data_IF_606238567197
#
_entry.id   IF_606238567197
#
_cell.length_a   1.000
_cell.length_b   1.000
_cell.length_c   1.000
_cell.angle_alpha   90.00
_cell.angle_beta   90.00
_cell.angle_gamma   90.00
#
_symmetry.space_group_name_H-M   'P 1'
#
loop_
_entity.id
_entity.type
_entity.pdbx_description
1 polymer ?
#
# COMPACT_ATOMS: atom_id res chain seq x y z
N UNK A 1 -3.04 5.44 -3.19
CA UNK A 1 -3.14 6.55 -3.43
C UNK A 1 -1.47 7.73 -2.66
N UNK A 2 -1.86 7.83 -1.35
CA UNK A 2 -0.61 8.48 -0.78
C UNK A 2 0.93 8.13 -0.99
N UNK A 3 0.81 6.82 -0.88
CA UNK A 3 2.18 6.47 -0.97
C UNK A 3 2.89 6.49 -2.17
N UNK A 4 2.27 6.44 -3.24
CA UNK A 4 2.11 6.13 -4.89
C UNK A 4 2.55 8.32 -4.62
N UNK A 5 1.45 9.06 -4.55
CA UNK A 5 2.02 10.70 -4.85
C UNK A 5 3.20 10.79 -4.03
N UNK A 6 3.49 10.54 -2.90
CA UNK A 6 4.50 10.63 -1.86
C UNK A 6 6.05 10.36 -2.71
N UNK A 7 5.85 8.78 -3.09
CA UNK A 7 6.91 8.72 -3.72
C UNK A 7 7.17 9.25 -4.82
N UNK A 8 6.52 9.66 -5.76
CA UNK A 8 6.84 10.02 -7.15
C UNK A 8 7.27 11.74 -6.99
N UNK A 9 6.86 11.86 -5.65
CA UNK A 9 7.22 13.43 -5.07
C UNK A 9 8.61 13.44 -4.85
N UNK A 10 9.05 12.27 -4.33
CA UNK A 10 10.47 12.62 -3.52
C UNK A 10 11.32 11.82 -4.91
N UNK A 11 10.77 10.77 -5.97
CA UNK A 11 12.06 10.51 -6.47
C UNK A 11 11.99 11.03 -7.81
N UNK A 12 10.51 11.80 -8.32
CA UNK A 12 10.60 12.61 -9.54
C UNK A 12 10.71 13.74 -9.46
N UNK A 13 9.76 14.50 -8.74
CA UNK A 13 9.10 15.77 -8.53
C UNK A 13 10.71 16.65 -8.00
N UNK A 14 10.81 15.55 -6.60
CA UNK A 14 12.61 16.68 -6.22
C UNK A 14 13.43 16.05 -7.00
N UNK A 15 13.63 14.67 -7.88
CA UNK A 15 14.61 14.87 -8.84
C UNK A 15 15.49 14.05 -7.76
N UNK A 16 15.31 13.38 -6.17
CA UNK A 16 16.41 12.33 -5.96
C UNK A 16 16.55 11.38 -6.64
N UNK A 17 15.82 10.62 -6.88
CA UNK A 17 15.73 9.17 -7.96
C UNK A 17 15.37 8.18 -6.78
N UNK A 18 15.07 7.36 -7.61
CA UNK A 18 14.60 6.03 -6.67
C UNK A 18 15.36 5.37 -5.78
N UNK A 19 16.77 5.02 -5.90
CA UNK A 19 17.85 4.95 -4.41
C UNK A 19 17.52 5.80 -3.47
N UNK A 20 17.64 6.99 -3.43
CA UNK A 20 17.74 8.12 -2.93
C UNK A 20 16.42 7.88 -1.73
N UNK A 21 15.44 8.35 -2.66
CA UNK A 21 14.20 8.00 -1.88
C UNK A 21 13.91 6.56 -1.11
N UNK A 22 14.16 5.38 -1.59
CA UNK A 22 14.25 4.35 -0.47
C UNK A 22 14.96 4.07 0.66
N UNK A 23 16.38 5.02 0.39
CA UNK A 23 16.91 5.27 1.77
C UNK A 23 16.54 6.26 2.48
N UNK A 24 15.81 7.12 2.07
CA UNK A 24 15.33 8.47 3.07
C UNK A 24 13.70 7.88 3.47
N UNK A 25 12.87 7.05 2.46
CA UNK A 25 11.79 6.16 3.26
C UNK A 25 12.03 4.99 4.17
N UNK A 26 13.23 4.03 3.65
CA UNK A 26 13.73 3.02 4.49
C UNK A 26 13.72 3.50 6.34
N UNK A 27 15.01 4.38 6.06
CA UNK A 27 15.35 4.93 7.49
C UNK A 27 13.77 5.95 7.99
N UNK A 28 12.98 6.46 7.65
CA UNK A 28 11.95 6.75 8.15
C UNK A 28 11.18 5.69 8.44
N UNK A 29 10.60 4.76 7.57
CA UNK A 29 9.59 3.34 8.00
C UNK A 29 10.45 2.84 9.16
N UNK A 30 12.41 2.20 9.14
CA UNK A 30 12.58 1.29 10.11
C UNK A 30 12.35 2.01 11.81
N UNK A 31 12.57 4.06 11.66
CA UNK A 31 12.49 4.81 13.09
C UNK A 31 10.90 4.29 13.66
N UNK A 32 10.20 4.62 12.63
CA UNK A 32 8.79 4.73 13.31
C UNK A 32 8.24 3.48 13.46
N UNK A 33 8.69 2.24 12.76
CA UNK A 33 8.63 1.05 13.07
C UNK A 33 8.87 0.50 14.42
N UNK A 34 10.19 0.73 14.53
CA UNK A 34 10.66 0.70 15.90
C UNK A 34 10.09 1.36 16.99
N UNK A 35 9.42 2.64 17.12
CA UNK A 35 8.39 3.19 17.78
C UNK A 35 7.42 2.29 18.00
N UNK A 36 6.76 1.98 17.01
CA UNK A 36 5.31 1.20 16.86
C UNK A 36 5.58 -0.18 17.81
N UNK A 37 6.63 -0.93 17.25
CA UNK A 37 7.22 -2.19 17.66
C UNK A 37 7.08 -1.94 19.70
N UNK A 38 7.75 -0.95 19.96
CA UNK A 38 8.32 -0.78 21.72
C UNK A 38 6.70 -0.04 21.94
N UNK A 39 5.65 -0.17 21.85
CA UNK A 39 4.56 1.03 22.20
C UNK A 39 3.54 -0.34 22.21
N UNK A 40 3.27 -1.09 23.74
CA UNK A 40 2.39 -1.93 23.96
C UNK A 40 1.00 -1.78 23.65
N UNK A 41 0.63 -0.09 22.60
CA UNK A 41 -0.56 0.10 23.10
C UNK A 41 -1.07 0.83 21.50
N UNK A 42 -2.40 0.76 21.41
CA UNK A 42 -2.75 1.33 19.54
C UNK A 42 -2.60 2.21 19.78
N UNK A 43 -1.63 3.29 19.10
CA UNK A 43 -1.81 4.26 18.78
C UNK A 43 -1.65 5.04 17.97
N UNK A 44 -3.19 5.11 17.42
CA UNK A 44 -3.39 5.65 15.80
C UNK A 44 -2.46 6.57 14.84
N UNK A 45 -1.75 7.48 15.36
CA UNK A 45 -0.66 8.01 15.05
C UNK A 45 0.54 7.49 14.70
N UNK A 46 1.48 6.44 15.36
CA UNK A 46 2.40 5.79 15.04
C UNK A 46 1.83 4.76 14.16
N UNK A 47 0.98 4.14 14.35
CA UNK A 47 -0.18 2.66 13.16
C UNK A 47 0.22 3.30 11.87
N UNK A 48 -0.40 4.80 11.83
CA UNK A 48 -0.84 5.23 9.92
C UNK A 48 0.58 5.86 9.38
N UNK A 49 1.68 6.30 10.59
CA UNK A 49 2.71 6.95 10.26
C UNK A 49 3.45 5.47 9.62
N UNK A 50 3.31 4.26 10.07
CA UNK A 50 4.17 3.52 9.43
C UNK A 50 3.34 2.79 8.47
N UNK A 51 2.19 2.65 8.20
CA UNK A 51 1.25 2.73 6.98
C UNK A 51 1.62 3.88 5.69
N UNK A 52 1.97 4.86 6.12
CA UNK A 52 2.46 5.94 5.00
C UNK A 52 4.03 5.35 4.74
N UNK A 53 4.42 5.38 5.72
CA UNK A 53 6.05 4.85 5.66
C UNK A 53 6.21 3.57 4.59
N UNK A 54 5.72 2.46 4.98
CA UNK A 54 5.38 1.41 3.79
C UNK A 54 5.15 1.22 2.67
N UNK A 55 4.18 2.17 2.68
CA UNK A 55 3.12 2.49 1.00
C UNK A 55 3.99 3.67 -0.12
N UNK A 56 4.95 4.57 0.70
CA UNK A 56 5.81 5.65 0.50
C UNK A 56 6.72 4.45 -0.19
N UNK A 57 7.77 3.83 1.16
CA UNK A 57 9.00 2.63 0.91
C UNK A 57 8.22 2.05 -0.38
N UNK A 58 7.41 1.24 -0.49
CA UNK A 58 6.89 0.43 -1.56
C UNK A 58 6.85 0.63 -3.08
N UNK A 59 6.43 1.97 -3.35
CA UNK A 59 6.33 2.59 -4.58
C UNK A 59 7.80 2.14 -4.93
N UNK A 60 8.65 3.32 -4.33
CA UNK A 60 10.26 3.78 -4.62
C UNK A 60 10.57 2.33 -4.77
N UNK A 61 10.45 1.29 -4.23
CA UNK A 61 11.15 -0.44 -4.31
C UNK A 61 10.73 -0.79 -5.43
N UNK A 62 9.36 -0.70 -5.86
CA UNK A 62 8.59 -1.35 -7.02
C UNK A 62 9.73 -0.45 -8.28
N UNK A 63 9.46 0.65 -8.32
CA UNK A 63 10.02 1.52 -9.26
C UNK A 63 11.48 1.38 -9.86
N UNK A 64 12.03 1.48 -8.23
CA UNK A 64 13.85 0.95 -8.44
C UNK A 64 13.73 -0.23 -9.33
N UNK A 65 13.14 -1.29 -9.16
CA UNK A 65 12.98 -2.81 -9.56
C UNK A 65 12.82 -2.96 -10.80
N UNK A 66 12.08 -1.88 -11.54
CA UNK A 66 10.91 -2.24 -12.77
C UNK A 66 12.17 -1.20 -13.27
N UNK A 67 12.49 0.36 -13.05
CA UNK A 67 12.37 0.97 -13.86
C UNK A 67 14.41 0.91 -13.81
N UNK A 68 14.53 0.98 -12.83
CA UNK A 68 16.38 1.42 -12.75
C UNK A 68 17.17 -0.07 -12.87
N UNK A 69 16.75 -1.42 -12.13
CA UNK A 69 16.89 -2.28 -12.41
C UNK A 69 16.13 -3.27 -13.52
N UNK A 70 15.97 -2.41 -14.48
CA UNK A 70 15.20 -3.07 -16.06
C UNK A 70 14.44 -3.94 -15.63
N UNK A 71 14.36 -4.31 -14.80
CA UNK A 71 13.01 -5.73 -14.38
C UNK A 71 12.16 -5.44 -15.21
N UNK A 72 11.72 -4.68 -15.38
CA UNK A 72 9.95 -4.44 -15.66
C UNK A 72 9.09 -4.94 -15.23
N UNK A 73 7.87 -4.42 -15.42
CA UNK A 73 6.53 -4.75 -14.33
C UNK A 73 6.13 -6.30 -14.16
N UNK A 74 6.29 -6.65 -15.55
CA UNK A 74 5.77 -8.27 -15.27
C UNK A 74 6.29 -9.17 -14.12
N UNK A 75 7.79 -9.09 -14.30
CA UNK A 75 9.08 -9.81 -13.55
C UNK A 75 9.08 -8.83 -12.29
N UNK A 76 8.47 -7.68 -12.25
CA UNK A 76 9.39 -6.87 -10.95
C UNK A 76 7.48 -7.09 -10.35
N UNK A 77 6.45 -7.51 -10.57
CA UNK A 77 5.17 -8.05 -10.08
C UNK A 77 5.09 -9.55 -9.34
N UNK A 78 6.18 -10.53 -10.75
CA UNK A 78 6.07 -11.46 -10.31
C UNK A 78 7.21 -12.12 -9.09
N UNK A 79 8.33 -11.23 -8.98
CA UNK A 79 9.15 -11.49 -7.87
C UNK A 79 8.61 -11.05 -6.40
N UNK A 80 7.76 -10.04 -6.51
CA UNK A 80 6.96 -9.07 -5.16
C UNK A 80 5.68 -9.88 -5.12
N UNK A 81 4.86 -10.94 -5.64
CA UNK A 81 4.50 -11.59 -5.27
C UNK A 81 4.81 -12.80 -5.10
N UNK A 82 5.50 -13.47 -5.56
CA UNK A 82 6.36 -14.53 -4.71
C UNK A 82 6.93 -14.14 -3.58
N UNK A 83 7.53 -13.12 -3.29
CA UNK A 83 7.99 -12.74 -2.16
C UNK A 83 6.84 -12.37 -0.69
N UNK A 84 5.75 -12.24 -1.23
CA UNK A 84 4.56 -11.75 -0.43
C UNK A 84 3.96 -13.18 -0.15
N UNK A 85 3.91 -14.11 -0.88
CA UNK A 85 3.06 -15.54 -1.13
C UNK A 85 4.28 -16.01 -0.33
N UNK A 86 5.32 -16.30 -0.17
CA UNK A 86 6.25 -16.61 0.45
C UNK A 86 6.21 -16.55 2.27
N UNK A 87 6.08 -14.64 2.16
CA UNK A 87 6.20 -14.31 3.71
C UNK A 87 4.88 -14.78 4.20
N UNK A 88 3.62 -15.17 3.59
CA UNK A 88 2.50 -15.16 4.34
C UNK A 88 2.54 -17.10 4.57
N UNK A 89 3.34 -17.49 3.70
CA UNK A 89 3.56 -19.00 3.66
C UNK A 89 4.52 -19.33 4.96
N UNK A 90 5.80 -18.76 5.46
CA UNK A 90 6.37 -18.92 6.66
C UNK A 90 5.42 -18.43 7.50
N UNK A 91 4.82 -17.29 7.81
CA UNK A 91 4.05 -16.85 8.77
C UNK A 91 2.85 -17.63 9.18
N UNK A 92 2.47 -18.31 7.93
CA UNK A 92 1.40 -19.36 8.87
C UNK A 92 1.92 -20.73 8.99
N UNK A 93 3.14 -21.46 8.45
CA UNK A 93 3.78 -22.41 9.10
C UNK A 93 3.95 -22.38 10.45
N UNK A 94 4.33 -20.84 10.34
CA UNK A 94 5.03 -20.66 11.95
C UNK A 94 3.57 -20.63 13.35
N UNK A 95 2.90 -19.92 12.77
CA UNK A 95 1.84 -19.83 13.72
C UNK A 95 0.21 -19.77 13.41
N UNK A 96 0.13 -21.03 12.71
CA UNK A 96 -0.90 -21.77 12.26
C UNK A 96 -2.06 -20.88 11.69
N UNK A 97 -1.80 -19.23 11.69
CA UNK A 97 -2.91 -18.26 11.49
C UNK A 97 -2.26 -17.13 10.94
N UNK A 98 -3.16 -16.55 9.98
CA UNK A 98 -2.92 -15.41 9.08
C UNK A 98 -3.59 -14.27 9.55
N UNK A 99 -4.32 -14.60 11.07
CA UNK A 99 -4.97 -13.43 11.80
C UNK A 99 -4.15 -12.21 12.16
N UNK A 100 -5.05 -10.61 11.66
CA UNK A 100 -3.98 -9.59 11.87
C UNK A 100 -4.81 -9.05 12.83
N UNK A 101 -5.52 -9.53 13.43
CA UNK A 101 -6.26 -8.55 14.90
C UNK A 101 -6.54 -9.73 16.20
N UNK A 102 -6.16 -9.71 16.74
CA UNK A 102 -5.26 -8.76 17.86
C UNK A 102 -4.19 -9.52 17.21
N UNK A 103 -3.53 -8.41 16.96
CA UNK A 103 -1.65 -8.90 17.17
C UNK A 103 -0.38 -8.17 18.11
N UNK A 104 -0.23 -9.39 19.34
CA UNK A 104 0.09 -9.43 20.28
C UNK A 104 1.61 -9.19 20.72
N UNK A 105 2.25 -9.96 19.22
CA UNK A 105 3.22 -11.46 19.48
C UNK A 105 3.90 -9.98 18.65
N UNK A 106 5.53 -9.54 18.94
CA UNK A 106 5.93 -8.93 18.34
C UNK A 106 6.62 -9.61 16.91
N UNK A 107 6.81 -11.40 16.81
CA UNK A 107 7.26 -11.84 16.19
C UNK A 107 6.02 -11.80 14.92
N UNK A 108 4.80 -11.98 15.12
CA UNK A 108 3.71 -12.20 14.12
C UNK A 108 3.70 -10.73 14.22
N UNK A 109 3.81 -9.56 14.68
CA UNK A 109 4.26 -8.59 13.87
C UNK A 109 5.00 -8.04 12.69
N UNK A 110 6.44 -8.28 12.71
CA UNK A 110 7.18 -8.09 12.38
C UNK A 110 6.64 -9.07 10.86
N UNK A 111 6.16 -10.12 10.91
CA UNK A 111 5.90 -10.99 9.18
C UNK A 111 4.39 -10.17 8.93
N UNK A 112 3.75 -9.35 9.59
CA UNK A 112 2.77 -8.18 8.99
C UNK A 112 3.75 -7.14 8.45
N UNK A 113 4.30 -6.74 8.93
CA UNK A 113 5.03 -5.34 8.27
C UNK A 113 5.76 -5.67 7.01
N UNK A 114 6.45 -7.23 7.04
CA UNK A 114 7.39 -7.15 5.67
C UNK A 114 5.99 -8.36 4.93
N UNK A 115 5.11 -8.77 5.30
CA UNK A 115 3.65 -8.53 3.98
C UNK A 115 2.98 -7.58 3.81
N UNK A 116 2.96 -6.57 4.46
CA UNK A 116 2.43 -5.34 4.21
C UNK A 116 3.59 -4.71 3.13
N UNK A 117 4.60 -4.56 3.58
CA UNK A 117 6.11 -3.92 2.48
C UNK A 117 5.48 -4.43 1.16
N UNK A 118 5.83 -5.61 1.10
CA UNK A 118 5.91 -6.76 -0.28
C UNK A 118 4.57 -6.53 -0.82
N UNK A 119 3.16 -6.55 -0.37
CA UNK A 119 2.01 -6.09 -0.92
C UNK A 119 1.70 -4.50 -1.24
N UNK A 120 2.58 -3.77 -0.53
CA UNK A 120 2.39 -2.36 -1.25
C UNK A 120 3.31 -1.83 -2.46
N UNK A 121 4.75 -2.77 -2.26
CA UNK A 121 5.29 -2.47 -3.78
C UNK A 121 5.22 -3.38 -4.61
N UNK A 122 4.55 -4.06 -4.31
CA UNK A 122 3.63 -5.70 -5.72
C UNK A 122 2.37 -4.45 -6.00
N UNK A 123 1.66 -3.80 -5.12
CA UNK A 123 0.08 -2.39 -5.45
C UNK A 123 0.69 -1.56 -6.26
N UNK A 124 1.82 -1.60 -6.33
CA UNK A 124 2.49 -0.45 -7.24
C UNK A 124 3.11 -0.82 -8.83
N UNK A 125 4.02 -1.84 -8.41
CA UNK A 125 4.28 -2.96 -10.00
C UNK A 125 3.24 -3.26 -10.56
N UNK A 126 2.15 -4.30 -9.66
CA UNK A 126 0.56 -4.45 -10.47
C UNK A 126 -0.03 -3.24 -11.07
N UNK A 127 0.10 -2.13 -10.35
CA UNK A 127 -1.25 -0.85 -10.96
C UNK A 127 -0.08 -0.31 -12.80
N UNK A 128 0.50 -0.60 -12.35
CA UNK A 128 2.01 -0.14 -13.40
C UNK A 128 1.65 -0.98 -14.77
N UNK A 129 1.83 -2.49 -14.32
CA UNK A 129 1.31 -3.34 -14.97
C UNK A 129 0.15 -3.09 -15.67
N UNK A 130 -0.74 -3.06 -15.29
CA UNK A 130 -2.53 -2.72 -16.01
C UNK A 130 -2.38 -1.83 -16.71
N UNK A 131 -1.66 -0.47 -16.53
CA UNK A 131 -1.23 0.48 -17.27
C UNK A 131 -0.37 0.62 -18.75
N UNK A 132 1.11 -0.26 -18.03
CA UNK A 132 1.80 0.26 -19.05
C UNK A 132 2.27 -0.90 -19.77
N UNK A 133 1.68 -2.30 -19.57
CA UNK A 133 1.44 -3.23 -20.15
C UNK A 133 0.31 -3.22 -21.02
N UNK A 134 -0.68 -3.96 -19.85
CA UNK A 134 -2.43 -3.88 -20.99
C UNK A 134 -2.51 -2.86 -21.28
N UNK A 135 -2.27 -1.51 -21.47
CA UNK A 135 -2.80 -0.40 -21.82
C UNK A 135 -4.01 0.05 -21.04
N UNK A 136 -3.92 -0.25 -20.20
CA UNK A 136 -5.62 0.09 -19.10
C UNK A 136 -5.20 1.83 -19.16
N UNK A 137 -6.80 2.57 -19.37
CA UNK A 137 -6.44 4.10 -18.82
C UNK A 137 -6.24 3.80 -16.89
N UNK A 138 -5.71 4.91 -16.26
CA UNK A 138 -5.53 4.96 -14.58
C UNK A 138 -6.85 5.33 -14.23
N UNK A 139 -7.68 5.74 -14.90
CA UNK A 139 -8.96 5.20 -13.92
C UNK A 139 -9.53 4.17 -14.41
N UNK A 140 -9.56 3.09 -15.72
CA UNK A 140 -10.05 1.90 -15.92
C UNK A 140 -9.24 1.20 -14.85
N UNK A 141 -7.94 0.90 -14.41
CA UNK A 141 -6.98 0.22 -13.76
C UNK A 141 -7.86 0.23 -12.31
N UNK A 142 -7.93 1.52 -11.73
CA UNK A 142 -8.74 2.02 -10.44
C UNK A 142 -9.71 1.24 -10.79
N UNK A 143 -10.89 1.64 -11.25
CA UNK A 143 -12.24 1.00 -11.38
C UNK A 143 -12.13 -0.66 -11.56
N UNK A 144 -11.50 -1.17 -12.06
CA UNK A 144 -11.31 -2.65 -12.28
C UNK A 144 -10.74 -2.95 -10.73
N UNK A 145 -9.97 -2.62 -10.40
CA UNK A 145 -9.21 -3.17 -8.90
C UNK A 145 -10.45 -2.52 -7.96
N UNK A 146 -11.35 -1.29 -7.73
CA UNK A 146 -12.04 -0.91 -7.39
C UNK A 146 -13.60 -2.24 -7.07
N UNK A 147 -13.85 -2.46 -8.05
CA UNK A 147 -14.06 -3.51 -8.59
C UNK A 147 -14.28 -4.89 -7.66
N UNK A 148 -12.79 -5.46 -7.43
CA UNK A 148 -12.71 -6.66 -7.31
C UNK A 148 -13.06 -6.25 -5.32
N UNK A 149 -12.57 -5.34 -5.08
CA UNK A 149 -12.73 -4.68 -3.68
C UNK A 149 -13.86 -5.14 -3.15
N UNK A 150 -14.94 -4.14 -4.30
CA UNK A 150 -16.23 -4.03 -4.18
C UNK A 150 -17.18 -5.81 -4.18
N UNK A 151 -16.59 -6.43 -4.70
CA UNK A 151 -16.78 -7.75 -5.15
C UNK A 151 -16.80 -9.10 -3.65
N UNK A 152 -15.19 -8.75 -2.63
CA UNK A 152 -14.65 -9.14 -1.73
C UNK A 152 -15.74 -8.63 -0.39
N UNK A 153 -16.06 -7.15 -0.72
CA UNK A 153 -17.42 -6.62 0.30
C UNK A 153 -17.92 -7.09 0.33
N UNK A 154 -19.02 -7.32 -1.11
CA UNK A 154 -19.96 -7.98 -1.27
C UNK A 154 -20.08 -9.91 -0.63
N UNK A 155 -18.61 -10.24 -0.71
CA UNK A 155 -18.53 -11.73 -0.56
C UNK A 155 -18.18 -12.06 1.13
N UNK A 156 -17.89 -10.79 1.69
CA UNK A 156 -18.15 -10.69 3.51
C UNK A 156 -19.34 -10.92 4.01
N UNK A 157 -20.03 -10.24 3.61
CA UNK A 157 -22.09 -9.64 3.66
C UNK A 157 -22.63 -10.97 3.49
N UNK A 158 -22.40 -11.60 2.09
CA UNK A 158 -23.12 -12.45 1.82
C UNK A 158 -23.08 -14.14 1.61
N UNK A 159 -21.62 -13.98 2.32
CA UNK A 159 -21.00 -15.88 2.40
C UNK A 159 -20.54 -15.86 3.62
N UNK A 160 -20.14 -17.42 3.70
CA UNK A 160 -19.26 -17.62 4.89
C UNK A 160 -17.85 -17.80 4.41
N UNK A 161 -17.91 -17.82 3.55
CA UNK A 161 -15.96 -17.51 3.19
C UNK A 161 -15.05 -17.33 4.32
N UNK A 162 -14.08 -17.53 4.46
CA UNK A 162 -12.79 -17.21 5.41
C UNK A 162 -12.66 -15.88 5.65
N UNK A 163 -12.95 -14.92 6.52
CA UNK A 163 -12.64 -13.91 6.96
C UNK A 163 -11.30 -13.19 6.91
N UNK A 164 -10.41 -14.12 7.22
CA UNK A 164 -8.85 -14.10 7.09
C UNK A 164 -8.53 -14.24 5.92
N UNK A 165 -9.19 -15.25 4.86
CA UNK A 165 -9.19 -14.84 3.19
C UNK A 165 -9.10 -13.60 2.97
N UNK A 166 -10.30 -13.35 3.32
CA UNK A 166 -11.46 -12.04 2.45
C UNK A 166 -10.40 -10.99 2.94
N UNK A 167 -10.11 -10.57 4.13
CA UNK A 167 -9.06 -9.41 4.98
C UNK A 167 -8.06 -9.72 3.72
N UNK A 168 -7.45 -10.43 3.10
CA UNK A 168 -5.69 -10.20 3.17
C UNK A 168 -6.30 -10.46 1.10
N UNK A 169 -7.18 -10.63 0.50
CA UNK A 169 -7.39 -10.85 -0.99
C UNK A 169 -7.76 -8.92 -0.84
N UNK A 170 -8.28 -8.10 -0.43
CA UNK A 170 -9.51 -7.33 -0.18
C UNK A 170 -7.82 -6.06 0.08
N UNK A 171 -7.33 -6.34 1.19
CA UNK A 171 -5.72 -6.19 1.40
C UNK A 171 -4.95 -5.99 0.29
N UNK A 172 -4.54 -6.63 -0.50
CA UNK A 172 -3.92 -6.71 -1.66
C UNK A 172 -4.45 -5.87 -2.87
N UNK A 173 -5.73 -6.05 -3.46
CA UNK A 173 -5.89 -5.54 -4.11
C UNK A 173 -6.18 -4.16 -3.83
N UNK A 174 -6.68 -3.53 -2.60
CA UNK A 174 -6.39 -1.82 -2.05
C UNK A 174 -4.90 -1.30 -2.45
N UNK A 175 -3.95 -1.43 -2.71
CA UNK A 175 -2.70 -1.57 -3.06
C UNK A 175 -3.14 -0.96 -4.71
N UNK A 176 -2.66 -1.61 -5.81
CA UNK A 176 -2.90 -1.29 -7.38
C UNK A 176 -4.13 -0.33 -7.13
N UNK A 177 -5.12 -0.46 -6.47
CA UNK A 177 -6.20 0.73 -6.93
C UNK A 177 -5.53 1.81 -6.00
N UNK A 178 -4.88 1.61 -4.99
CA UNK A 178 -4.40 3.06 -4.94
C UNK A 178 -3.33 3.49 -5.34
N UNK A 179 -2.42 3.29 -6.50
CA UNK A 179 -1.72 3.04 -6.90
C UNK A 179 -2.50 3.87 -8.90
N UNK A 180 -3.14 3.12 -9.13
CA UNK A 180 -3.88 3.77 -10.25
C UNK A 180 -4.57 4.88 -9.88
N UNK A 181 -4.91 4.93 -8.97
CA UNK A 181 -6.02 6.25 -8.55
C UNK A 181 -4.91 7.17 -8.40
N UNK A 182 -3.98 7.11 -7.83
CA UNK A 182 -2.55 8.16 -7.94
C UNK A 182 -2.42 8.69 -8.68
N UNK A 183 -2.16 8.03 -9.78
CA UNK A 183 -0.98 7.93 -11.13
C UNK A 183 -2.56 9.09 -11.81
N UNK A 184 -4.07 8.32 -11.83
CA UNK A 184 -5.06 9.23 -12.29
C UNK A 184 -5.12 10.60 -12.18
N UNK A 185 -4.57 10.57 -10.30
CA UNK A 185 -4.69 12.22 -10.30
C UNK A 185 -3.71 13.09 -10.50
N UNK A 186 -2.58 12.58 -10.14
CA UNK A 186 -1.27 12.94 -10.96
C UNK A 186 -1.04 13.17 -12.32
N UNK A 187 -0.97 12.38 -13.46
CA UNK A 187 -0.51 12.09 -14.72
C UNK A 187 -1.14 12.98 -14.89
N UNK A 188 -0.66 13.67 -16.42
CA UNK A 188 -0.82 14.13 -17.50
C UNK A 188 -2.12 13.92 -18.04
N UNK A 189 -3.10 14.88 -18.29
CA UNK A 189 -4.45 14.72 -18.89
C UNK A 189 -4.22 14.11 -20.23
N UNK A 190 -3.19 14.13 -21.10
CA UNK A 190 -2.76 13.78 -22.50
C UNK A 190 -2.27 11.87 -22.32
N UNK A 191 -2.06 11.75 -20.61
CA UNK A 191 -2.03 9.92 -20.61
C UNK A 191 -3.59 9.60 -19.42
N UNK A 192 -4.27 10.53 -19.56
CA UNK A 192 -5.86 10.34 -19.03
C UNK A 192 -5.74 10.46 -17.45
N UNK A 193 -4.76 11.44 -17.26
CA UNK A 193 -4.86 11.62 -15.68
C UNK A 193 -5.36 12.92 -15.42
N UNK A 194 -5.18 13.79 -14.12
CA UNK A 194 -6.29 14.77 -13.94
C UNK A 194 -5.67 16.27 -13.75
N UNK A 195 -3.60 15.49 -13.81
CA UNK A 195 -2.55 16.61 -13.84
C UNK A 195 -2.52 17.75 -12.71
N UNK A 196 -2.78 17.24 -11.87
CA UNK A 196 -3.27 17.43 -10.48
C UNK A 196 -1.37 17.95 -9.44
N UNK A 197 -0.85 17.03 -10.21
CA UNK A 197 0.79 16.97 -9.53
C UNK A 197 0.87 16.06 -8.04
N UNK A 198 1.98 16.12 -8.01
CA UNK A 198 2.28 14.68 -6.86
C UNK A 198 2.06 15.70 -5.65
N UNK A 199 2.48 16.52 -5.55
CA UNK A 199 2.64 17.38 -4.05
C UNK A 199 0.76 18.07 -3.46
N UNK A 200 -0.05 18.32 -5.02
CA UNK A 200 -1.38 18.61 -4.91
C UNK A 200 -1.74 17.33 -4.47
N UNK A 201 -1.87 16.46 -5.05
CA UNK A 201 -2.19 14.95 -4.54
C UNK A 201 -2.33 14.36 -3.07
N UNK A 202 -0.91 14.73 -3.01
CA UNK A 202 -0.69 13.95 -1.50
C UNK A 202 -0.90 14.94 -0.27
N UNK A 203 -1.20 16.30 -0.47
CA UNK A 203 -1.86 17.01 0.32
C UNK A 203 -3.12 16.88 0.88
N UNK A 204 -4.15 16.80 -0.24
CA UNK A 204 -5.32 16.13 -0.26
C UNK A 204 -5.43 14.91 0.31
N UNK A 205 -4.69 13.78 -0.41
CA UNK A 205 -4.06 12.56 0.36
C UNK A 205 -4.33 12.17 1.81
N UNK A 206 -3.26 13.23 2.39
CA UNK A 206 -3.15 13.26 3.76
C UNK A 206 -4.28 13.42 4.72
N UNK A 207 -4.87 15.40 3.66
CA UNK A 207 -5.76 15.88 4.58
C UNK A 207 -6.91 14.91 4.87
N UNK A 208 -7.28 14.26 3.91
CA UNK A 208 -8.53 12.87 3.31
C UNK A 208 -8.24 11.89 5.08
N UNK A 209 -7.34 11.59 4.82
CA UNK A 209 -6.65 10.64 6.30
C UNK A 209 -6.79 11.18 7.26
N UNK A 210 -6.20 12.23 7.38
CA UNK A 210 -6.48 12.96 8.90
C UNK A 210 -7.80 13.52 9.64
N UNK A 211 -8.97 14.02 8.44
CA UNK A 211 -10.40 13.92 9.19
C UNK A 211 -10.76 12.56 8.68
N UNK A 212 -10.64 11.34 8.41
CA UNK A 212 -11.51 10.30 8.39
C UNK A 212 -10.73 9.40 9.80
N UNK A 213 -9.53 9.71 10.20
CA UNK A 213 -8.98 9.32 11.57
C UNK A 213 -9.77 10.05 12.80
N UNK A 214 -9.87 11.05 12.58
CA UNK A 214 -10.71 12.27 13.86
C UNK A 214 -11.78 12.12 13.74
N UNK A 215 -12.43 11.45 12.88
CA UNK A 215 -13.98 11.13 12.33
C UNK A 215 -14.02 9.68 13.30
N UNK A 216 -13.47 8.77 12.68
CA UNK A 216 -12.96 7.40 13.26
C UNK A 216 -13.09 7.50 15.07
N UNK A 217 -12.26 8.36 15.43
CA UNK A 217 -11.89 8.30 16.70
C UNK A 217 -12.90 9.08 17.31
N UNK A 218 -13.67 9.93 17.11
CA UNK A 218 -15.08 10.71 17.49
C UNK A 218 -15.96 9.52 17.62
N UNK A 219 -16.51 8.53 16.78
CA UNK A 219 -17.21 7.70 16.69
C UNK A 219 -17.05 6.47 17.50
N UNK A 220 -16.11 5.81 17.65
CA UNK A 220 -15.73 5.08 18.62
C UNK A 220 -15.70 5.89 20.15
N UNK A 221 -15.70 6.96 20.48
CA UNK A 221 -15.53 7.67 22.05
C UNK A 221 -17.02 7.50 22.19
N UNK A 222 -17.69 7.86 21.20
CA UNK A 222 -19.11 8.46 21.64
C UNK A 222 -20.63 6.51 21.71
N UNK A 223 -19.30 5.77 21.02
CA UNK A 223 -19.83 4.53 21.26
C UNK A 223 -19.57 3.77 22.92
N UNK A 224 -18.57 4.56 23.22
CA UNK A 224 -18.16 3.66 24.94
C UNK A 224 -18.91 4.64 26.01
#
# INVERSE_FOLDING_TARGET
TLGETLGDYLSMTLNLGYLTGIIITLIFFLIVLFIQLKVKKYIPVFFWAVIIATTTLGTEISDFMDRSLHLGYTMGSLVLLSGLVLTLFLWYKKFQSLSVYPITDMNKEIYYWIAILFSNSLGTAFGDYLSDVIGLTYLNGALITAGIILIVILLHYLTKINQIFLFWVAFVFTRPFGATFGDFLTKPIAKGGLDLGTLNASVISISLMILLILFSHKTLKNAT
#
